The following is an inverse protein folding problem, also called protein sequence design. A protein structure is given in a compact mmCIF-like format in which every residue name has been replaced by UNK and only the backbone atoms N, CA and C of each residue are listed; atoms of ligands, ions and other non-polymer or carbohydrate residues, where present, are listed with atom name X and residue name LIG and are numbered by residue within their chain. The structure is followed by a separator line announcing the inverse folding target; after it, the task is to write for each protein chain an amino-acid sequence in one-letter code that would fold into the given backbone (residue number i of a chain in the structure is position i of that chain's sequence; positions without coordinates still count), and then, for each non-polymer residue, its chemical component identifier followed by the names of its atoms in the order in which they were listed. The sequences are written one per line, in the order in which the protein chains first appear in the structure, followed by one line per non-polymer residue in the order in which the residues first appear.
data_IF_983391625719
#
_entry.id   IF_983391625719
#
_cell.length_a   1.000
_cell.length_b   1.000
_cell.length_c   1.000
_cell.angle_alpha   90.00
_cell.angle_beta   90.00
_cell.angle_gamma   90.00
#
_symmetry.space_group_name_H-M   'P 1'
#
loop_
_entity.id
_entity.type
_entity.pdbx_description
1 polymer ?
#
# COMPACT_ATOMS: atom_id res chain seq x y z
N UNK A 1 -0.13 -9.14 27.70
CA UNK A 1 -0.43 -9.03 26.52
C UNK A 1 -0.06 -7.68 25.64
N UNK A 2 1.28 -8.15 25.18
CA UNK A 2 1.70 -7.21 23.89
C UNK A 2 0.91 -6.75 22.68
N UNK A 3 0.74 -5.54 23.14
CA UNK A 3 0.07 -4.60 21.87
C UNK A 3 0.63 -4.41 20.79
N UNK A 4 0.38 -5.62 19.96
CA UNK A 4 0.86 -5.84 18.35
C UNK A 4 0.18 -4.91 17.38
N UNK A 5 0.35 -3.74 17.60
CA UNK A 5 -0.01 -2.73 16.76
C UNK A 5 0.36 -3.03 14.91
N UNK A 6 -0.61 -2.69 14.02
CA UNK A 6 0.30 -3.26 12.81
C UNK A 6 1.32 -1.72 12.44
N UNK A 7 2.36 -1.98 12.61
CA UNK A 7 3.28 -0.87 12.25
C UNK A 7 3.47 -1.11 10.90
N UNK A 8 2.79 -0.56 10.36
CA UNK A 8 2.73 -0.22 8.34
C UNK A 8 4.28 0.81 7.98
N UNK A 9 5.21 0.62 7.62
CA UNK A 9 6.34 1.76 7.43
C UNK A 9 6.71 1.44 6.01
N UNK A 10 6.14 0.49 5.17
CA UNK A 10 6.75 0.14 3.37
C UNK A 10 5.34 -0.49 2.74
N UNK A 11 5.84 -0.28 1.94
CA UNK A 11 4.59 -0.56 0.62
C UNK A 11 4.32 -2.35 1.14
N UNK A 12 5.37 -3.17 1.60
CA UNK A 12 5.56 -4.44 1.85
C UNK A 12 4.48 -4.80 2.98
N UNK A 13 4.63 -4.04 4.14
CA UNK A 13 3.62 -4.12 5.43
C UNK A 13 2.14 -3.93 5.09
N UNK A 14 1.78 -3.24 3.30
CA UNK A 14 0.37 -2.99 3.50
C UNK A 14 -0.09 -4.23 2.46
N UNK A 15 0.95 -5.11 1.62
CA UNK A 15 0.99 -6.47 1.12
C UNK A 15 0.49 -7.21 2.20
N UNK A 16 1.61 -7.24 3.40
CA UNK A 16 1.01 -8.15 4.33
C UNK A 16 0.16 -8.00 4.81
N UNK A 17 -1.03 -7.04 4.91
CA UNK A 17 -2.03 -7.00 5.32
C UNK A 17 -3.00 -7.39 4.65
N UNK A 18 -3.09 -6.93 3.25
CA UNK A 18 -4.14 -7.65 1.74
C UNK A 18 -4.08 -9.29 2.00
N UNK A 19 -2.42 -9.52 2.37
CA UNK A 19 -2.64 -11.05 2.17
C UNK A 19 -3.42 -11.83 3.08
N UNK A 20 -3.97 -11.39 4.52
CA UNK A 20 -4.51 -11.79 5.46
C UNK A 20 -6.14 -12.41 4.59
N UNK A 21 -5.58 -11.33 3.67
CA UNK A 21 -7.66 -11.24 2.97
C UNK A 21 -7.74 -11.80 1.57
N UNK A 22 -7.20 -12.54 1.37
CA UNK A 22 -6.34 -13.49 0.28
C UNK A 22 -6.02 -12.29 -0.99
N UNK A 23 -5.59 -10.96 -0.76
CA UNK A 23 -5.58 -10.55 -1.44
C UNK A 23 -4.32 -9.87 -2.06
N UNK A 24 -3.68 -10.28 -3.54
CA UNK A 24 -2.35 -10.42 -3.97
C UNK A 24 -2.90 -8.97 -5.29
N UNK A 25 -1.81 -8.38 -5.39
CA UNK A 25 -1.37 -7.13 -6.32
C UNK A 25 -0.32 -7.31 -7.28
N UNK A 26 -0.16 -7.75 -8.28
CA UNK A 26 0.72 -7.62 -9.20
C UNK A 26 0.80 -7.70 -10.57
N UNK A 27 1.09 -6.29 -11.30
CA UNK A 27 1.16 -5.85 -12.80
C UNK A 27 2.36 -5.65 -13.62
N UNK A 28 3.71 -5.96 -12.59
CA UNK A 28 4.51 -5.45 -13.11
C UNK A 28 5.26 -4.41 -14.12
N UNK A 29 4.51 -3.63 -13.46
CA UNK A 29 4.92 -1.87 -13.01
C UNK A 29 4.13 -1.26 -11.16
N UNK A 30 5.36 -0.99 -10.92
CA UNK A 30 5.64 -0.52 -9.09
C UNK A 30 4.74 0.95 -8.62
N UNK A 31 4.50 1.31 -9.97
CA UNK A 31 4.09 2.63 -9.15
C UNK A 31 2.13 2.29 -9.63
N UNK A 32 1.90 1.26 -10.66
CA UNK A 32 0.07 0.75 -10.59
C UNK A 32 -0.24 -0.64 -9.39
N UNK A 33 1.39 -1.04 -9.14
CA UNK A 33 0.92 -2.14 -8.21
C UNK A 33 0.66 -1.62 -6.91
N UNK A 34 0.90 0.34 -6.48
CA UNK A 34 0.48 0.86 -5.56
C UNK A 34 -0.56 1.20 -5.56
N UNK A 35 -1.28 1.95 -6.87
CA UNK A 35 -2.22 2.21 -7.33
C UNK A 35 -3.59 1.19 -6.93
N UNK A 36 -3.15 0.00 -7.32
CA UNK A 36 -4.09 -1.07 -7.27
C UNK A 36 -4.66 -1.68 -5.90
N UNK A 37 -3.02 -1.70 -5.00
CA UNK A 37 -3.23 -1.70 -3.56
C UNK A 37 -3.94 -0.80 -3.25
N UNK A 38 -4.28 0.26 -3.14
CA UNK A 38 -4.84 1.47 -2.72
C UNK A 38 -6.32 0.80 -3.15
N UNK A 39 -6.84 0.66 -4.06
CA UNK A 39 -8.36 0.15 -4.71
C UNK A 39 -8.24 -1.29 -3.61
N UNK A 40 -7.92 -1.95 -3.47
CA UNK A 40 -7.69 -3.34 -2.72
C UNK A 40 -7.84 -2.70 -0.80
N UNK A 41 -7.15 -2.15 -0.73
CA UNK A 41 -7.31 -1.39 0.71
C UNK A 41 -8.36 -0.89 0.93
N UNK A 42 -9.07 -0.02 0.14
CA UNK A 42 -10.27 0.36 0.12
C UNK A 42 -11.58 -0.41 0.21
N UNK A 43 -11.52 -1.29 -0.80
CA UNK A 43 -12.75 -2.74 -0.47
C UNK A 43 -12.56 -3.39 0.71
N UNK A 44 -11.51 -3.38 1.24
CA UNK A 44 -11.46 -4.34 2.14
C UNK A 44 -11.79 -3.65 3.49
N UNK A 45 -11.22 -2.21 3.74
CA UNK A 45 -12.34 -1.08 4.61
C UNK A 45 -13.82 -0.73 4.58
N UNK A 46 -13.70 -0.72 3.41
CA UNK A 46 -15.36 -0.63 2.69
C UNK A 46 -16.08 -1.50 3.49
N UNK A 47 -16.00 -3.13 3.55
CA UNK A 47 -16.47 -4.52 3.48
C UNK A 47 -16.34 -4.44 5.31
N UNK A 48 -15.79 -3.54 6.62
CA UNK A 48 -15.73 -3.70 7.58
C UNK A 48 -14.40 -4.81 7.97
N UNK A 49 -13.32 -4.91 7.24
CA UNK A 49 -12.45 -6.24 7.49
C UNK A 49 -11.54 -5.57 8.09
N UNK A 50 -11.57 -4.03 8.09
CA UNK A 50 -10.14 -3.82 9.02
C UNK A 50 -10.96 -1.89 9.08
N UNK A 51 -10.49 -1.55 10.45
CA UNK A 51 -10.23 -0.31 11.28
C UNK A 51 -10.08 0.74 10.15
N UNK A 52 -10.54 2.26 10.87
CA UNK A 52 -10.53 3.54 10.53
C UNK A 52 -8.96 3.73 10.51
N UNK A 53 -8.06 3.46 11.33
CA UNK A 53 -6.87 3.43 12.18
C UNK A 53 -5.83 2.58 11.02
N UNK A 54 -5.84 1.43 10.84
CA UNK A 54 -5.58 0.71 10.05
C UNK A 54 -5.15 0.98 8.71
N UNK A 55 -6.39 1.47 8.34
CA UNK A 55 -6.80 2.10 7.11
C UNK A 55 -6.03 3.10 6.57
N UNK A 56 -6.05 3.95 7.64
CA UNK A 56 -5.72 5.34 7.50
C UNK A 56 -3.91 5.00 7.66
N UNK A 57 -3.63 4.38 8.44
CA UNK A 57 -1.99 3.70 8.24
C UNK A 57 -1.30 3.31 7.36
N UNK A 58 -2.02 2.52 6.58
CA UNK A 58 -1.60 1.87 5.73
C UNK A 58 -1.68 2.48 4.26
N UNK A 59 -3.12 3.49 4.30
CA UNK A 59 -3.15 4.56 2.81
C UNK A 59 -2.21 5.98 3.03
N UNK A 60 -1.77 5.92 4.28
CA UNK A 60 -0.46 7.12 4.45
C UNK A 60 0.80 6.58 3.98
N UNK A 61 0.87 5.51 3.99
CA UNK A 61 2.20 4.29 3.19
C UNK A 61 2.34 4.47 1.42
N UNK A 62 0.91 4.00 1.22
CA UNK A 62 0.95 3.90 0.08
C UNK A 62 1.18 5.18 -0.29
N UNK A 63 0.61 6.35 -0.38
CA UNK A 63 0.74 7.47 -0.60
C UNK A 63 2.65 8.11 -0.70
N UNK A 64 3.09 7.79 0.54
CA UNK A 64 4.50 8.00 0.38
C UNK A 64 4.93 7.18 -0.61
N UNK A 65 5.07 5.80 -0.66
CA UNK A 65 5.69 4.73 -1.87
C UNK A 65 4.91 5.14 -2.55
N UNK A 66 4.00 5.82 -3.16
CA UNK A 66 3.18 6.24 -4.65
C UNK A 66 4.78 7.69 -4.89
N UNK A 67 4.41 8.84 -3.96
CA UNK A 67 5.62 9.88 -4.27
C UNK A 67 7.19 9.47 -4.57
N UNK A 68 7.18 8.88 -3.92
CA UNK A 68 8.67 7.85 -4.23
C UNK A 68 8.94 7.73 -5.72
N UNK A 69 7.90 6.52 -5.81
CA UNK A 69 7.83 5.93 -7.07
C UNK A 69 7.98 6.91 -8.46
N UNK A 70 6.89 7.78 -8.05
CA UNK A 70 7.03 8.67 -9.06
C UNK A 70 8.01 9.82 -9.20
N UNK A 71 9.08 10.41 -8.43
CA UNK A 71 10.04 10.79 -8.17
C UNK A 71 11.13 10.31 -8.99
N UNK A 72 11.24 8.88 -8.82
CA UNK A 72 12.47 7.64 -9.40
C UNK A 72 12.11 7.44 -11.08
N UNK A 73 10.54 7.44 -11.25
CA UNK A 73 10.46 7.44 -12.60
C UNK A 73 10.63 8.63 -13.54
N UNK A 74 10.87 9.93 -12.62
CA UNK A 74 11.44 10.55 -14.15
C UNK A 74 12.55 11.15 -13.47
N UNK A 75 13.43 10.99 -12.58
CA UNK A 75 14.45 10.74 -12.60
C UNK A 75 14.93 9.66 -14.02
N UNK A 76 14.63 9.16 -14.17
CA UNK A 76 15.24 7.30 -15.00
C UNK A 76 14.52 8.19 -16.32
N UNK A 77 13.52 8.98 -16.73
CA UNK A 77 13.23 9.32 -17.99
C UNK A 77 14.19 10.68 -18.35
N UNK A 78 14.77 11.42 -17.27
CA UNK A 78 15.60 12.16 -17.75
C UNK A 78 17.20 11.74 -17.56
N UNK A 79 17.46 10.81 -17.40
CA UNK A 79 18.70 10.13 -17.72
C UNK A 79 18.90 9.45 -19.21
N UNK A 80 17.90 9.39 -19.69
CA UNK A 80 17.62 8.62 -21.29
C UNK A 80 17.48 9.67 -22.51
#
# INVERSE_FOLDING_TARGET
MLNNEPKFRHYYDVQQLLKRFGSYVYMGNRLWDIEMTGVELKKIHDAGLIDDLTYTHAKLVLRHEHELEQKRSQNLKEEQ
#
